data_IF_244888451193
#
_entry.id   IF_244888451193
#
_cell.length_a   1.000
_cell.length_b   1.000
_cell.length_c   1.000
_cell.angle_alpha   90.00
_cell.angle_beta   90.00
_cell.angle_gamma   90.00
#
_symmetry.space_group_name_H-M   'P 1'
#
loop_
_entity.id
_entity.type
_entity.pdbx_description
1 polymer ?
#
# COMPACT_ATOMS: atom_id res chain seq x y z
N UNK A 1 14.07 -9.84 -0.75
CA UNK A 1 14.00 -11.27 -1.45
C UNK A 1 12.57 -10.92 -1.77
N UNK A 2 11.82 -11.27 -2.84
CA UNK A 2 10.54 -11.18 -3.46
C UNK A 2 9.43 -12.13 -3.06
N UNK A 3 9.14 -12.49 -1.64
CA UNK A 3 7.81 -13.04 -1.64
C UNK A 3 7.27 -13.41 -2.52
N UNK A 4 7.35 -15.48 -2.34
CA UNK A 4 6.62 -16.03 -3.67
C UNK A 4 5.04 -15.36 -3.23
N UNK A 5 4.54 -15.15 -4.49
CA UNK A 5 2.85 -15.19 -4.44
C UNK A 5 2.13 -16.45 -3.63
N UNK A 6 1.92 -15.76 -2.76
CA UNK A 6 1.09 -17.06 -1.62
C UNK A 6 -0.09 -16.51 -0.76
N UNK A 7 -1.29 -17.05 -0.83
CA UNK A 7 -2.46 -16.53 -0.16
C UNK A 7 -1.93 -15.29 1.02
N UNK A 8 -1.43 -16.34 1.69
CA UNK A 8 -0.99 -15.48 3.25
C UNK A 8 0.13 -13.91 3.08
N UNK A 9 0.84 -14.23 1.60
CA UNK A 9 1.45 -13.44 1.35
C UNK A 9 0.83 -11.99 0.83
N UNK A 10 -0.24 -12.46 0.35
CA UNK A 10 -1.32 -11.41 -0.08
C UNK A 10 -2.30 -10.93 0.75
N UNK A 11 -2.44 -11.23 1.81
CA UNK A 11 -3.53 -11.22 2.90
C UNK A 11 -2.60 -10.26 3.68
N UNK A 12 -1.02 -10.66 3.99
CA UNK A 12 -0.28 -9.95 5.00
C UNK A 12 0.15 -8.26 4.58
N UNK A 13 0.17 -8.04 2.91
CA UNK A 13 0.64 -7.14 2.25
C UNK A 13 -0.83 -6.00 2.56
N UNK A 14 -2.07 -6.75 2.14
CA UNK A 14 -3.02 -6.24 2.20
C UNK A 14 -3.74 -5.48 3.48
N UNK A 15 -3.22 -6.71 4.92
CA UNK A 15 -3.48 -6.32 5.91
C UNK A 15 -2.48 -4.92 6.61
N UNK A 16 -0.80 -4.80 5.78
CA UNK A 16 0.26 -3.93 5.93
C UNK A 16 -0.73 -2.48 5.20
N UNK A 17 -1.18 -2.20 4.35
CA UNK A 17 -1.59 -1.30 3.27
C UNK A 17 -2.84 -0.59 4.29
N UNK A 18 -4.05 -1.00 5.07
CA UNK A 18 -4.40 -0.49 5.54
C UNK A 18 -4.26 -0.17 7.07
N UNK A 19 -3.25 -0.98 7.34
CA UNK A 19 -2.62 -0.48 8.43
C UNK A 19 -1.22 1.05 8.34
N UNK A 20 -1.82 1.16 7.08
CA UNK A 20 -0.54 2.46 7.06
C UNK A 20 -1.12 3.38 7.18
N UNK A 21 -0.74 4.56 8.52
CA UNK A 21 -1.69 5.65 8.89
C UNK A 21 -0.04 6.95 8.44
N UNK A 22 -0.34 8.12 8.08
CA UNK A 22 -0.06 8.71 8.42
C UNK A 22 1.07 8.93 9.98
N UNK A 23 2.17 8.82 10.30
CA UNK A 23 2.86 9.24 11.55
C UNK A 23 2.53 10.65 12.05
N UNK A 24 2.24 11.11 12.89
CA UNK A 24 2.47 12.34 13.10
C UNK A 24 3.63 13.20 13.14
N UNK A 25 3.82 13.78 12.36
CA UNK A 25 5.11 14.48 11.97
C UNK A 25 5.89 14.09 10.30
N UNK A 26 5.23 12.77 10.02
CA UNK A 26 5.98 12.11 8.76
C UNK A 26 5.70 13.46 7.72
N UNK A 27 6.53 13.16 6.50
CA UNK A 27 6.01 13.94 5.52
C UNK A 27 5.10 13.33 4.91
N UNK A 28 4.28 14.01 4.15
CA UNK A 28 3.48 13.85 2.97
C UNK A 28 3.53 13.16 1.74
N UNK A 29 5.45 13.30 1.39
CA UNK A 29 6.06 12.63 0.62
C UNK A 29 6.80 11.30 0.80
N UNK A 30 6.99 11.30 2.64
CA UNK A 30 7.33 9.78 2.59
C UNK A 30 6.86 9.07 2.89
N UNK A 31 5.42 9.61 3.52
CA UNK A 31 4.14 8.39 3.11
C UNK A 31 3.31 8.02 1.45
N UNK A 32 3.85 8.92 0.82
CA UNK A 32 3.23 8.65 -0.32
C UNK A 32 4.51 7.30 -1.06
N UNK A 33 5.53 7.82 -0.71
CA UNK A 33 6.60 6.82 -0.83
C UNK A 33 6.19 5.03 -0.61
N UNK A 34 6.31 5.38 1.16
CA UNK A 34 5.96 3.82 1.31
C UNK A 34 4.61 3.85 0.65
N UNK A 35 3.14 4.21 0.15
CA UNK A 35 2.56 3.73 -0.33
C UNK A 35 2.41 3.71 -1.54
N UNK A 36 3.39 4.48 -2.34
CA UNK A 36 4.10 3.79 -3.75
C UNK A 36 4.79 2.22 -3.77
N UNK A 37 5.59 2.20 -2.82
CA UNK A 37 6.14 0.55 -2.35
C UNK A 37 5.62 -0.28 -2.17
N UNK A 38 4.61 -0.33 -1.21
CA UNK A 38 3.27 -0.83 -1.06
C UNK A 38 2.73 -1.39 -2.46
N UNK A 39 1.92 -1.01 -2.97
CA UNK A 39 1.58 -0.91 -4.55
C UNK A 39 2.45 -1.95 -5.43
N UNK A 40 3.59 -1.47 -5.35
CA UNK A 40 4.69 -2.09 -6.25
C UNK A 40 4.57 -3.68 -5.86
N UNK A 41 4.80 -3.70 -4.33
CA UNK A 41 4.64 -5.36 -4.03
C UNK A 41 3.71 -5.79 -4.00
N UNK A 42 2.13 -5.27 -3.94
CA UNK A 42 1.19 -5.99 -4.48
C UNK A 42 0.97 -6.10 -5.69
N UNK A 43 1.24 -5.31 -6.97
CA UNK A 43 1.48 -5.68 -8.21
C UNK A 43 2.23 -6.70 -8.46
N UNK A 44 3.49 -7.00 -7.63
CA UNK A 44 4.50 -8.38 -7.87
C UNK A 44 3.39 -9.59 -7.44
N UNK A 45 2.60 -9.13 -6.31
CA UNK A 45 2.14 -10.63 -5.88
C UNK A 45 0.67 -10.86 -6.87
N UNK A 46 0.42 -10.06 -8.12
CA UNK A 46 -0.49 -10.73 -8.39
C UNK A 46 -1.87 -9.60 -8.29
N UNK A 47 -1.51 -8.47 -7.49
CA UNK A 47 -2.99 -7.85 -6.80
C UNK A 47 -2.50 -6.53 -7.63
N UNK A 48 -3.86 -5.79 -8.30
CA UNK A 48 -3.25 -4.57 -8.87
C UNK A 48 -4.68 -4.26 -9.06
N UNK A 49 -4.99 -2.34 -8.62
CA UNK A 49 -6.12 -2.02 -8.09
C UNK A 49 -5.58 -0.78 -9.71
N UNK A 50 -7.18 -0.73 -10.42
CA UNK A 50 -8.05 0.44 -11.30
C UNK A 50 -7.13 2.31 -10.72
N UNK A 51 -6.30 3.10 -11.34
CA UNK A 51 -6.34 4.01 -11.54
C UNK A 51 -7.16 4.91 -10.09
N UNK A 52 -8.68 5.01 -10.90
CA UNK A 52 -9.41 4.99 -9.57
C UNK A 52 -9.26 4.97 -8.34
N UNK A 53 -9.16 3.25 -7.91
CA UNK A 53 -9.11 3.03 -6.22
C UNK A 53 -7.83 3.44 -6.02
N UNK A 54 -6.07 3.56 -6.90
CA UNK A 54 -5.42 4.10 -6.40
C UNK A 54 -5.36 4.88 -5.56
N UNK A 55 -6.23 6.16 -6.73
CA UNK A 55 -6.41 7.30 -5.85
C UNK A 55 -7.09 7.77 -5.01
N UNK A 56 -8.18 6.95 -5.13
CA UNK A 56 -9.08 6.75 -3.37
C UNK A 56 -8.04 6.01 -2.25
N UNK A 57 -7.51 5.16 -2.90
CA UNK A 57 -6.53 4.30 -1.64
C UNK A 57 -5.76 5.44 -1.03
N UNK A 58 -5.15 6.55 -1.85
CA UNK A 58 -4.14 7.48 -1.28
C UNK A 58 -5.08 8.58 -0.14
N UNK A 59 -6.14 9.08 -0.70
CA UNK A 59 -7.14 10.05 -0.12
C UNK A 59 -7.42 9.23 1.20
N UNK A 60 -7.49 8.19 1.31
CA UNK A 60 -8.17 7.27 2.53
C UNK A 60 -7.26 7.22 3.81
N UNK A 61 -5.91 6.50 3.05
CA UNK A 61 -5.09 6.61 4.20
C UNK A 61 -4.01 8.20 4.42
N UNK A 62 -4.39 9.40 3.74
CA UNK A 62 -3.96 11.02 4.04
C UNK A 62 -5.03 11.29 4.78
N UNK A 63 -6.17 11.10 4.82
CA UNK A 63 -7.11 10.66 5.73
C UNK A 63 -7.52 10.74 7.37
N UNK A 64 -6.26 9.81 7.72
CA UNK A 64 -6.16 8.81 8.88
C UNK A 64 -4.91 9.18 9.68
#
# INVERSE_FOLDING_TARGET
MYEKPSTSNKVFLIRQLVNTKMGEGASLTDHVNEFNSLLSRLILVDIKFDDEVQALLIVAILAT
#
